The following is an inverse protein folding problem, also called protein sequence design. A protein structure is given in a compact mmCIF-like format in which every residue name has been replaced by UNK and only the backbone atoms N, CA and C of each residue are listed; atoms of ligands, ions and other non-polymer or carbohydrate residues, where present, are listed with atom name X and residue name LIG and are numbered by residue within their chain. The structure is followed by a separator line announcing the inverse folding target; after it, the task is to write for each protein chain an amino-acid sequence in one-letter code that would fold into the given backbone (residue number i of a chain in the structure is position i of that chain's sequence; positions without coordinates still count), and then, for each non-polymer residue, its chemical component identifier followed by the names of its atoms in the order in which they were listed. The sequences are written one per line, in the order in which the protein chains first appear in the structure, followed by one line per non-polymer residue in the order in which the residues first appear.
data_IF_184487407249
#
_entry.id   IF_184487407249
#
_cell.length_a   1.000
_cell.length_b   1.000
_cell.length_c   1.000
_cell.angle_alpha   90.00
_cell.angle_beta   90.00
_cell.angle_gamma   90.00
#
_symmetry.space_group_name_H-M   'P 1'
#
loop_
_entity.id
_entity.type
_entity.pdbx_description
1 polymer ?
#
# COMPACT_ATOMS: atom_id res chain seq x y z
N UNK A 1 1.37 -18.38 -15.38
CA UNK A 1 2.01 -18.87 -14.04
C UNK A 1 1.23 -17.32 -13.27
N UNK A 2 -0.17 -17.46 -12.79
CA UNK A 2 -0.77 -16.11 -11.96
C UNK A 2 -0.35 -16.91 -11.22
N UNK A 3 0.23 -16.14 -9.96
CA UNK A 3 0.36 -16.12 -8.22
C UNK A 3 -0.90 -15.59 -7.89
N UNK A 4 -1.77 -16.16 -8.36
CA UNK A 4 -3.20 -16.02 -7.98
C UNK A 4 -3.39 -16.31 -6.32
N UNK A 5 -4.06 -15.75 -5.27
CA UNK A 5 -4.12 -15.71 -4.15
C UNK A 5 -3.26 -16.27 -3.62
N UNK A 6 -3.17 -15.02 -2.35
CA UNK A 6 -2.30 -15.11 -0.94
C UNK A 6 -3.68 -15.00 0.32
N UNK A 7 -4.21 -16.29 0.57
CA UNK A 7 -5.12 -16.36 1.62
C UNK A 7 -4.80 -16.05 2.58
N UNK A 8 -3.69 -15.35 3.43
CA UNK A 8 -2.96 -15.06 4.35
C UNK A 8 -3.71 -13.76 4.32
N UNK A 9 -3.89 -13.00 3.10
CA UNK A 9 -3.85 -11.55 3.21
C UNK A 9 -5.40 -11.35 3.43
N UNK A 10 -6.25 -12.06 2.85
CA UNK A 10 -7.64 -11.93 3.23
C UNK A 10 -8.38 -12.35 4.58
N UNK A 11 -7.15 -12.98 5.21
CA UNK A 11 -8.05 -13.06 6.53
C UNK A 11 -7.13 -11.57 7.55
N UNK A 12 -6.15 -10.74 7.04
CA UNK A 12 -6.05 -9.51 8.01
C UNK A 12 -6.40 -8.24 7.29
N UNK A 13 -6.85 -8.34 5.57
CA UNK A 13 -6.97 -7.27 5.30
C UNK A 13 -8.66 -7.49 4.37
N UNK A 14 -9.80 -8.03 5.35
CA UNK A 14 -11.07 -8.21 4.49
C UNK A 14 -11.74 -7.52 3.57
N UNK A 15 -12.28 -7.28 2.69
CA UNK A 15 -12.79 -6.26 1.50
C UNK A 15 -13.36 -4.95 2.21
N UNK A 16 -12.59 -3.42 1.73
CA UNK A 16 -12.99 -2.49 2.54
C UNK A 16 -12.02 -1.78 4.09
N UNK A 17 -11.38 -2.98 3.80
CA UNK A 17 -10.22 -2.22 4.80
C UNK A 17 -9.22 -1.25 4.12
N UNK A 18 -9.08 -0.17 4.86
CA UNK A 18 -8.28 1.05 4.17
C UNK A 18 -6.76 0.65 4.53
N UNK A 19 -5.77 0.82 3.48
CA UNK A 19 -4.40 0.27 3.62
C UNK A 19 -3.63 1.72 3.28
N UNK A 20 -2.59 2.38 4.08
CA UNK A 20 -1.93 3.54 3.77
C UNK A 20 -0.22 3.27 3.63
N UNK A 21 -0.05 2.92 2.36
CA UNK A 21 1.50 2.67 2.63
C UNK A 21 2.09 3.89 2.72
N UNK A 22 3.03 3.82 3.67
CA UNK A 22 4.07 4.92 3.70
C UNK A 22 5.67 4.50 3.52
N UNK A 23 5.76 3.43 2.60
CA UNK A 23 7.00 2.64 2.64
C UNK A 23 7.18 3.15 1.02
N UNK A 24 8.55 2.84 0.83
CA UNK A 24 8.55 3.12 -0.68
C UNK A 24 7.90 2.27 -2.09
N UNK A 25 8.30 2.54 -3.24
CA UNK A 25 7.77 2.08 -4.58
C UNK A 25 8.15 0.38 -4.08
N UNK A 26 9.43 -0.56 -3.94
CA UNK A 26 9.65 -1.31 -3.91
C UNK A 26 8.84 -2.65 -2.98
N UNK A 27 8.22 -1.47 -2.14
CA UNK A 27 7.76 -2.55 -1.27
C UNK A 27 6.72 -3.07 -1.31
N UNK A 28 5.67 -1.95 -2.22
CA UNK A 28 4.34 -1.94 -2.79
C UNK A 28 3.78 -2.42 -3.82
N UNK A 29 5.02 -2.30 -5.11
CA UNK A 29 4.75 -3.00 -5.95
C UNK A 29 3.80 -3.76 -6.91
N UNK A 30 4.36 -5.13 -5.98
CA UNK A 30 2.95 -6.22 -6.00
C UNK A 30 2.39 -6.50 -4.57
N UNK A 31 2.28 -6.01 -3.35
CA UNK A 31 1.55 -5.74 -2.57
C UNK A 31 -0.09 -5.14 -3.05
N UNK A 32 0.51 -3.19 -3.17
CA UNK A 32 -0.90 -2.74 -3.67
C UNK A 32 -1.80 -3.68 -4.47
N UNK A 33 -1.27 -4.10 -5.65
CA UNK A 33 -2.03 -4.38 -6.31
C UNK A 33 -2.74 -6.09 -5.93
N UNK A 34 -2.16 -6.79 -5.13
CA UNK A 34 -3.41 -7.48 -4.71
C UNK A 34 -4.19 -7.14 -3.13
N UNK A 35 -3.57 -6.11 -2.86
CA UNK A 35 -4.28 -5.80 -1.67
C UNK A 35 -5.82 -4.85 -2.25
N UNK A 36 -5.71 -4.40 -3.55
CA UNK A 36 -6.56 -3.54 -4.33
C UNK A 36 -7.57 -4.72 -5.29
N UNK A 37 -7.17 -6.28 -5.59
CA UNK A 37 -7.56 -7.01 -6.34
C UNK A 37 -8.81 -7.89 -4.74
N UNK A 38 -8.18 -7.60 -3.90
CA UNK A 38 -8.75 -8.24 -2.73
C UNK A 38 -9.86 -7.21 -2.42
N UNK A 39 -9.77 -6.05 -2.56
CA UNK A 39 -11.28 -5.16 -2.21
C UNK A 39 -10.76 -4.23 -1.34
N UNK A 40 -9.62 -4.18 -0.89
CA UNK A 40 -8.86 -2.72 -0.12
C UNK A 40 -8.79 -2.00 -0.79
N UNK A 41 -9.34 -0.88 0.24
CA UNK A 41 -9.10 0.49 -0.79
C UNK A 41 -7.42 0.81 0.12
N UNK A 42 -6.85 1.54 -1.09
CA UNK A 42 -5.00 1.23 -0.92
C UNK A 42 -4.98 2.83 -1.20
N UNK A 43 -4.16 3.68 -0.07
CA UNK A 43 -3.79 4.71 -0.64
C UNK A 43 -2.21 4.57 -0.41
N UNK A 44 -1.68 5.40 -0.79
CA UNK A 44 0.00 6.23 -0.98
C UNK A 44 0.16 7.72 -1.25
N UNK A 45 0.36 8.04 -0.41
CA UNK A 45 0.09 9.76 -0.09
C UNK A 45 1.44 10.28 -0.44
N UNK A 46 2.65 9.51 -0.81
CA UNK A 46 4.06 10.06 -0.92
C UNK A 46 4.22 9.93 -2.22
N UNK A 47 3.41 8.98 -3.13
CA UNK A 47 3.56 8.61 -4.48
C UNK A 47 4.32 9.93 -5.05
N UNK A 48 5.24 9.81 -6.05
CA UNK A 48 5.75 10.79 -6.95
C UNK A 48 6.49 11.90 -6.41
N UNK A 49 5.91 11.73 -4.83
CA UNK A 49 7.68 12.90 -4.34
C UNK A 49 8.89 12.65 -3.97
N UNK A 50 9.74 13.73 -4.03
CA UNK A 50 10.86 13.35 -4.08
C UNK A 50 11.62 12.98 -2.39
N UNK A 51 12.65 12.26 -2.17
CA UNK A 51 12.60 11.65 -0.83
C UNK A 51 12.61 12.99 0.17
N UNK A 52 13.50 14.40 -0.22
CA UNK A 52 12.84 15.74 0.96
C UNK A 52 11.42 15.42 1.03
N UNK A 53 10.57 15.48 -0.34
CA UNK A 53 9.10 16.08 0.32
C UNK A 53 8.37 15.17 0.80
N UNK A 54 8.66 13.70 1.54
CA UNK A 54 8.36 12.26 1.36
C UNK A 54 8.61 12.70 2.83
N UNK A 55 10.29 13.10 3.22
CA UNK A 55 10.21 13.37 4.66
C UNK A 55 9.46 14.73 5.64
N UNK A 56 9.35 15.74 4.56
CA UNK A 56 8.72 16.50 5.45
C UNK A 56 7.55 16.54 5.37
N UNK A 57 6.33 15.83 4.61
CA UNK A 57 5.11 15.10 4.48
C UNK A 57 4.83 13.98 5.85
N UNK A 58 5.99 13.64 6.17
CA UNK A 58 6.32 12.77 7.13
C UNK A 58 6.31 13.50 8.84
N UNK A 59 7.13 14.73 8.57
CA UNK A 59 7.27 15.66 9.72
C UNK A 59 6.18 16.46 10.01
N UNK A 60 5.15 16.88 8.80
CA UNK A 60 4.28 17.36 9.46
C UNK A 60 2.98 16.93 9.67
N UNK A 61 2.81 15.15 9.91
CA UNK A 61 1.87 14.47 9.98
C UNK A 61 1.91 13.28 10.89
N UNK A 62 3.60 13.10 11.49
CA UNK A 62 3.48 11.97 12.51
C UNK A 62 4.16 12.44 13.84
#
# INVERSE_FOLDING_TARGET
MVKEDRPELRLQCPAGTSVVFLAGEKYREFLAPALRNLGCNVEVPMEGLAIGEQLHWLSERG
#
